data_IF_542051191503
#
_entry.id   IF_542051191503
#
_cell.length_a   1.000
_cell.length_b   1.000
_cell.length_c   1.000
_cell.angle_alpha   90.00
_cell.angle_beta   90.00
_cell.angle_gamma   90.00
#
_symmetry.space_group_name_H-M   'P 1'
#
loop_
_entity.id
_entity.type
_entity.pdbx_description
1 polymer ?
#
# COMPACT_ATOMS: atom_id res chain seq x y z
N UNK A 1 24.18 -20.00 2.66
CA UNK A 1 22.79 -19.60 2.74
C UNK A 1 22.66 -17.90 3.09
N UNK A 2 22.95 -17.46 4.38
CA UNK A 2 23.01 -16.31 4.78
C UNK A 2 23.80 -14.87 3.97
N UNK A 3 24.70 -15.39 3.41
CA UNK A 3 25.35 -14.28 2.67
C UNK A 3 24.71 -14.36 0.99
N UNK A 4 23.01 -14.79 0.76
CA UNK A 4 22.68 -14.73 -0.10
C UNK A 4 21.49 -13.82 -0.28
N UNK A 5 20.85 -14.13 0.98
CA UNK A 5 19.69 -13.90 1.37
C UNK A 5 20.29 -11.65 1.80
N UNK A 6 21.54 -11.98 2.96
CA UNK A 6 22.04 -10.39 2.69
C UNK A 6 22.59 -10.10 1.73
N UNK A 7 22.31 -10.78 0.82
CA UNK A 7 23.22 -9.82 -1.13
C UNK A 7 21.60 -9.51 -1.68
N UNK A 8 20.92 -10.42 -1.45
CA UNK A 8 19.35 -9.83 -2.17
C UNK A 8 18.53 -8.25 -1.28
N UNK A 9 18.78 -8.56 0.11
CA UNK A 9 18.08 -7.45 0.82
C UNK A 9 18.97 -6.33 0.63
N UNK A 10 19.96 -5.76 0.27
CA UNK A 10 21.34 -5.36 0.08
C UNK A 10 20.78 -4.60 -1.12
N UNK A 11 20.46 -5.86 -2.37
CA UNK A 11 20.12 -4.77 -3.43
C UNK A 11 19.06 -4.53 -3.78
N UNK A 12 17.41 -4.93 -2.49
CA UNK A 12 17.01 -4.03 -2.93
C UNK A 12 16.01 -3.01 -1.75
N UNK A 13 17.05 -2.90 -1.04
CA UNK A 13 16.88 -1.55 -0.05
C UNK A 13 17.16 -0.24 -0.67
N UNK A 14 16.47 0.69 0.14
CA UNK A 14 16.02 2.18 -0.32
C UNK A 14 17.12 3.03 -0.68
N UNK A 15 17.41 3.30 -1.95
CA UNK A 15 18.46 4.35 -2.67
C UNK A 15 18.78 5.70 -1.94
N UNK A 16 19.55 6.52 -1.38
CA UNK A 16 19.78 7.79 -1.42
C UNK A 16 18.92 8.95 -2.24
N UNK A 17 18.26 9.68 -2.06
CA UNK A 17 17.93 10.35 -3.45
C UNK A 17 17.06 9.90 -4.39
N UNK A 18 16.58 8.83 -4.23
CA UNK A 18 15.59 8.21 -5.59
C UNK A 18 14.44 7.25 -5.24
N UNK A 19 14.61 7.39 -3.75
CA UNK A 19 13.32 6.62 -3.19
C UNK A 19 11.90 7.26 -2.94
N UNK A 20 10.93 6.66 -3.44
CA UNK A 20 9.43 7.31 -3.20
C UNK A 20 8.78 6.78 -1.79
N UNK A 21 8.08 7.23 -0.95
CA UNK A 21 7.35 6.37 0.11
C UNK A 21 5.68 6.44 -0.48
N UNK A 22 5.45 4.80 -0.30
CA UNK A 22 3.83 4.61 -1.38
C UNK A 22 3.13 4.34 0.08
N UNK A 23 2.09 5.15 0.07
CA UNK A 23 1.02 5.05 1.06
C UNK A 23 -0.47 4.50 0.39
N UNK A 24 -0.39 2.77 0.68
CA UNK A 24 -1.44 2.10 -0.23
C UNK A 24 -2.83 2.40 0.51
N UNK A 25 -3.78 3.01 0.06
CA UNK A 25 -5.23 2.49 0.00
C UNK A 25 -5.62 3.17 1.89
N UNK A 26 -5.03 4.07 2.28
CA UNK A 26 -5.31 4.76 3.41
C UNK A 26 -6.56 5.44 3.70
N UNK A 27 -7.90 4.90 3.03
CA UNK A 27 -8.33 5.43 2.92
C UNK A 27 -9.77 5.49 4.00
N UNK A 28 -11.01 6.57 4.19
CA UNK A 28 -12.05 6.37 4.92
C UNK A 28 -12.75 4.91 4.94
N UNK A 29 -12.99 4.89 3.56
CA UNK A 29 -14.00 3.37 3.31
C UNK A 29 -12.88 2.02 3.63
N UNK A 30 -11.78 2.04 4.40
CA UNK A 30 -10.70 0.59 4.99
C UNK A 30 -10.75 1.38 6.40
N UNK A 31 -10.51 2.35 6.82
CA UNK A 31 -10.07 2.76 8.14
C UNK A 31 -11.40 3.05 9.33
N UNK A 32 -12.62 3.45 8.46
CA UNK A 32 -13.69 3.56 9.44
C UNK A 32 -14.18 2.79 9.98
N UNK A 33 -14.81 2.94 11.48
CA UNK A 33 -15.54 1.91 11.87
C UNK A 33 -16.98 1.49 11.28
N UNK A 34 -17.50 0.51 10.69
CA UNK A 34 -18.81 0.41 10.37
C UNK A 34 -18.58 0.64 8.69
N UNK A 35 -17.77 0.87 7.93
CA UNK A 35 -17.52 1.07 6.65
C UNK A 35 -17.23 -0.46 6.20
N UNK A 36 -17.96 -1.17 4.65
CA UNK A 36 -18.81 -2.21 4.64
C UNK A 36 -16.85 -3.18 4.25
N UNK A 37 -16.44 -1.89 4.22
CA UNK A 37 -14.43 -3.00 3.51
C UNK A 37 -13.99 -2.41 4.96
N UNK A 38 -14.26 -2.34 6.08
CA UNK A 38 -13.36 -1.93 6.96
C UNK A 38 -11.74 -2.70 7.72
N UNK A 39 -10.97 -2.42 7.69
CA UNK A 39 -9.93 -3.39 8.33
C UNK A 39 -8.91 -2.80 9.69
N UNK A 40 -9.98 -3.38 10.98
CA UNK A 40 -9.59 -2.65 11.97
C UNK A 40 -8.18 -2.53 12.29
N UNK A 41 -7.35 -3.39 11.57
CA UNK A 41 -6.03 -3.78 12.07
C UNK A 41 -5.42 -2.28 11.46
N UNK A 42 -5.95 -1.51 10.21
CA UNK A 42 -5.14 -0.45 9.47
C UNK A 42 -5.19 0.53 10.27
N UNK A 43 -5.80 1.04 11.18
CA UNK A 43 -5.76 1.93 12.11
C UNK A 43 -4.43 2.06 13.25
N UNK A 44 -4.20 0.60 13.28
CA UNK A 44 -2.91 0.68 14.21
C UNK A 44 -1.67 0.98 13.64
N UNK A 45 -1.44 0.58 12.46
CA UNK A 45 -0.49 1.12 11.67
C UNK A 45 -0.31 2.97 11.15
N UNK A 46 -1.20 3.64 11.57
CA UNK A 46 -1.49 5.23 11.05
C UNK A 46 0.27 5.68 12.08
N UNK A 47 0.36 5.15 13.23
CA UNK A 47 1.44 6.30 13.81
C UNK A 47 3.36 5.73 12.57
N UNK A 48 3.37 4.96 12.69
CA UNK A 48 3.77 3.99 11.54
C UNK A 48 4.46 4.80 10.43
N UNK A 49 3.17 4.93 9.90
CA UNK A 49 2.92 5.64 8.46
C UNK A 49 2.98 7.40 8.76
N UNK A 50 2.63 7.94 10.13
CA UNK A 50 2.89 9.12 10.12
C UNK A 50 4.37 9.27 10.37
N UNK A 51 5.26 8.60 11.04
CA UNK A 51 6.76 8.91 11.11
C UNK A 51 7.21 8.51 10.14
N UNK A 52 6.85 7.87 9.00
CA UNK A 52 7.97 7.71 8.00
C UNK A 52 7.30 9.00 6.73
N UNK A 53 6.21 9.39 6.55
CA UNK A 53 5.48 10.43 5.81
C UNK A 53 6.33 11.94 6.82
N UNK A 54 6.97 12.28 7.98
CA UNK A 54 7.40 13.35 8.60
C UNK A 54 9.14 13.14 8.05
N UNK A 55 9.40 11.60 7.98
CA UNK A 55 11.19 11.72 7.48
C UNK A 55 11.38 11.44 5.67
N UNK A 56 10.26 11.49 5.03
CA UNK A 56 10.30 11.45 4.03
C UNK A 56 9.91 13.08 3.15
N UNK A 57 9.23 13.53 3.97
CA UNK A 57 9.05 14.94 4.02
C UNK A 57 9.73 15.74 4.29
N UNK A 58 10.73 15.80 5.35
CA UNK A 58 11.50 16.41 5.82
C UNK A 58 13.31 16.40 5.26
N UNK A 59 13.40 14.99 4.39
CA UNK A 59 14.33 14.62 3.36
C UNK A 59 13.66 15.06 1.83
N UNK A 60 12.66 16.12 1.85
CA UNK A 60 12.43 16.57 0.48
C UNK A 60 12.33 15.01 -0.45
N UNK A 61 11.81 13.53 -0.50
CA UNK A 61 11.58 12.69 -1.15
C UNK A 61 10.26 12.29 -1.70
N UNK A 62 9.99 12.31 -2.77
CA UNK A 62 8.85 11.92 -3.45
C UNK A 62 7.81 11.01 -2.25
N UNK A 63 6.40 11.29 -1.99
CA UNK A 63 5.53 10.73 -1.12
C UNK A 63 4.44 10.61 -2.67
N UNK A 64 3.97 9.00 -2.86
CA UNK A 64 2.78 8.77 -2.84
C UNK A 64 1.49 8.25 -2.29
N UNK A 65 0.09 8.71 -2.40
CA UNK A 65 -0.72 8.22 -2.08
C UNK A 65 -1.84 7.09 -2.97
N UNK A 66 -2.19 5.86 -2.99
CA UNK A 66 -3.36 5.30 -4.00
C UNK A 66 -3.89 5.54 -3.17
N UNK A 67 -5.41 5.47 -3.99
CA UNK A 67 -6.51 5.82 -3.39
C UNK A 67 -7.71 4.71 -4.08
N UNK A 68 -7.86 3.60 -4.01
CA UNK A 68 -8.86 2.39 -4.38
C UNK A 68 -10.37 3.37 -4.20
N UNK A 69 -10.79 3.76 -5.88
CA UNK A 69 -12.24 3.89 -6.13
C UNK A 69 -13.28 3.08 -6.94
N UNK A 70 -14.61 2.89 -6.34
CA UNK A 70 -15.32 2.60 -7.26
C UNK A 70 -16.12 3.67 -7.86
N UNK A 71 -16.67 3.14 -9.08
CA UNK A 71 -17.24 4.14 -9.85
C UNK A 71 -18.18 3.42 -10.65
N UNK A 72 -19.67 4.34 -10.65
CA UNK A 72 -20.77 3.51 -11.08
C UNK A 72 -20.70 4.31 -12.50
N UNK A 73 -20.21 4.84 -12.89
CA UNK A 73 -20.18 5.09 -14.89
C UNK A 73 -19.05 4.61 -15.47
N UNK A 74 -17.63 3.63 -14.48
CA UNK A 74 -17.01 3.09 -15.30
C UNK A 74 -16.97 1.38 -14.33
N UNK A 75 -17.71 -0.08 -14.74
CA UNK A 75 -17.76 -1.10 -14.24
C UNK A 75 -15.96 -1.50 -14.70
N UNK A 76 -15.56 -2.05 -13.49
CA UNK A 76 -14.53 -2.81 -13.96
C UNK A 76 -14.95 -3.92 -13.11
N UNK A 77 -14.45 -5.42 -13.55
CA UNK A 77 -14.61 -6.78 -13.05
C UNK A 77 -14.28 -6.92 -11.95
N UNK A 78 -13.39 -6.60 -10.81
CA UNK A 78 -13.10 -6.20 -9.77
C UNK A 78 -14.39 -6.05 -8.84
N UNK A 79 -14.74 -4.52 -9.28
CA UNK A 79 -15.93 -3.84 -8.52
C UNK A 79 -16.80 -4.51 -8.44
N UNK A 80 -17.39 -5.26 -9.31
CA UNK A 80 -18.37 -6.23 -9.11
C UNK A 80 -18.03 -7.98 -8.37
N UNK A 81 -16.81 -8.08 -8.62
CA UNK A 81 -16.47 -8.94 -7.84
C UNK A 81 -15.65 -9.17 -6.14
N UNK A 82 -15.61 -7.89 -5.99
CA UNK A 82 -14.82 -7.29 -4.65
C UNK A 82 -15.21 -8.45 -3.51
N UNK A 83 -14.39 -9.06 -2.94
CA UNK A 83 -15.24 -9.94 -1.87
C UNK A 83 -15.16 -9.05 -0.54
N UNK A 84 -16.49 -9.64 -0.02
CA UNK A 84 -16.97 -8.65 1.35
C UNK A 84 -16.16 -8.99 2.31
N UNK A 85 -14.78 -8.45 3.19
CA UNK A 85 -14.41 -8.71 3.66
C UNK A 85 -14.09 -9.23 5.09
N UNK A 86 -15.88 -9.74 5.08
CA UNK A 86 -16.42 -10.32 6.35
C UNK A 86 -15.66 -11.65 7.00
N UNK A 87 -15.32 -11.99 7.64
CA UNK A 87 -14.57 -13.65 8.08
C UNK A 87 -16.20 -14.41 7.58
N UNK A 88 -16.17 -15.24 6.55
CA UNK A 88 -17.15 -15.71 5.89
C UNK A 88 -17.56 -17.16 7.42
N UNK A 89 -18.45 -16.93 7.90
CA UNK A 89 -19.07 -17.93 8.75
C UNK A 89 -19.01 -18.79 7.80
N UNK A 90 -19.00 -20.10 8.76
CA UNK A 90 -19.21 -21.57 8.30
C UNK A 90 -20.42 -21.91 7.53
N UNK A 91 -20.59 -21.87 5.98
CA UNK A 91 -21.59 -21.67 5.10
C UNK A 91 -22.33 -20.92 4.60
N UNK A 92 -21.66 -19.44 5.26
CA UNK A 92 -21.86 -18.02 4.08
C UNK A 92 -20.92 -18.62 2.79
N UNK A 93 -21.76 -18.34 1.48
CA UNK A 93 -21.18 -17.95 0.38
C UNK A 93 -20.06 -17.03 0.76
N UNK A 94 -19.01 -16.66 0.12
CA UNK A 94 -17.92 -15.79 0.07
C UNK A 94 -18.58 -14.99 -1.13
N UNK A 95 -19.74 -14.12 -0.51
CA UNK A 95 -20.78 -13.39 -0.90
C UNK A 95 -19.71 -11.68 -1.41
N UNK A 96 -19.73 -11.78 -3.33
CA UNK A 96 -19.43 -10.62 -4.12
C UNK A 96 -20.53 -9.63 -3.55
N UNK A 97 -20.41 -9.19 -2.41
CA UNK A 97 -21.44 -7.73 -2.19
C UNK A 97 -21.28 -6.95 -3.64
N UNK A 98 -22.39 -6.36 -4.01
CA UNK A 98 -22.82 -5.30 -4.78
C UNK A 98 -21.98 -4.07 -3.71
N UNK A 99 -20.71 -3.17 -4.63
CA UNK A 99 -19.90 -2.43 -4.06
C UNK A 99 -21.03 -1.57 -3.06
N UNK A 100 -20.51 -1.78 -1.86
CA UNK A 100 -20.89 -0.84 -0.80
C UNK A 100 -20.87 0.35 -0.60
N UNK A 101 -21.33 1.30 -0.61
CA UNK A 101 -20.89 2.94 -0.18
C UNK A 101 -19.19 2.99 -0.36
N UNK A 102 -18.56 2.13 0.53
CA UNK A 102 -17.28 2.11 0.57
C UNK A 102 -16.24 2.40 -0.79
N UNK A 103 -15.83 3.59 0.19
CA UNK A 103 -14.59 3.69 -1.59
C UNK A 103 -15.49 4.30 -2.35
N UNK A 104 -16.81 4.76 -2.36
CA UNK A 104 -17.34 5.06 -3.65
C UNK A 104 -16.44 6.70 -4.21
N UNK A 105 -16.14 6.31 -5.33
CA UNK A 105 -15.84 7.90 -6.28
C UNK A 105 -17.08 8.80 -5.71
N UNK A 106 -15.60 9.99 -5.39
CA UNK A 106 -16.57 11.45 -5.20
C UNK A 106 -17.44 11.62 -3.66
N UNK A 107 -17.41 10.84 -2.76
CA UNK A 107 -17.13 10.34 -1.61
C UNK A 107 -16.27 10.46 -0.35
N UNK A 108 -16.49 10.76 0.99
CA UNK A 108 -15.26 10.99 1.77
C UNK A 108 -14.87 9.62 2.08
N UNK A 109 -15.86 8.48 1.93
CA UNK A 109 -14.76 7.37 1.72
C UNK A 109 -14.34 6.78 1.06
N UNK A 110 -14.11 7.64 -0.07
CA UNK A 110 -12.92 7.35 -0.59
C UNK A 110 -11.51 7.88 -0.69
N UNK A 111 -11.52 9.28 -0.12
CA UNK A 111 -10.51 10.06 0.45
C UNK A 111 -9.47 9.15 1.58
N UNK A 112 -8.16 9.59 1.87
CA UNK A 112 -7.42 9.28 2.43
C UNK A 112 -7.54 9.78 3.91
N UNK A 113 -7.56 9.05 4.41
CA UNK A 113 -8.15 9.55 6.14
C UNK A 113 -7.40 10.76 6.79
N UNK A 114 -7.76 11.60 7.54
CA UNK A 114 -7.04 12.64 7.79
C UNK A 114 -5.85 12.73 8.54
N UNK A 115 -5.85 11.90 9.36
CA UNK A 115 -4.44 11.76 10.00
C UNK A 115 -3.02 11.71 8.94
N UNK A 116 -3.34 11.35 7.82
CA UNK A 116 -2.16 10.73 6.88
C UNK A 116 -2.56 11.87 5.59
N UNK A 117 -3.35 12.77 5.40
CA UNK A 117 -3.58 13.65 4.75
C UNK A 117 -2.32 14.09 3.40
N UNK A 118 -2.78 13.82 2.41
CA UNK A 118 -1.40 14.41 0.91
C UNK A 118 -1.24 15.84 1.30
N UNK A 119 -0.43 16.11 0.97
CA UNK A 119 -0.03 17.82 0.82
C UNK A 119 0.24 18.17 -0.60
N UNK A 120 0.23 19.46 -0.82
CA UNK A 120 -0.08 20.13 -2.13
C UNK A 120 1.79 19.78 -2.41
N UNK A 121 1.56 19.15 -3.69
CA UNK A 121 2.89 18.84 -4.52
C UNK A 121 2.86 17.30 -4.25
N UNK A 122 1.93 16.23 -3.31
CA UNK A 122 2.31 15.00 -3.26
C UNK A 122 1.71 14.58 -4.35
N UNK A 123 1.44 13.09 -4.62
CA UNK A 123 1.12 12.43 -5.78
C UNK A 123 -0.32 11.69 -5.06
N UNK A 124 -1.27 11.62 -5.61
CA UNK A 124 -2.13 10.78 -5.37
C UNK A 124 -3.12 10.32 -6.64
N UNK A 125 -2.95 9.00 -6.86
CA UNK A 125 -3.38 7.60 -7.49
C UNK A 125 -4.24 7.28 -7.07
N UNK A 126 -5.62 7.48 -7.79
CA UNK A 126 -6.86 6.78 -7.96
C UNK A 126 -6.40 5.81 -8.94
N UNK A 127 -7.25 4.47 -8.49
CA UNK A 127 -6.97 3.01 -9.01
C UNK A 127 -8.12 2.86 -9.32
N UNK A 128 -8.26 1.63 -9.80
CA UNK A 128 -9.69 0.86 -10.02
C UNK A 128 -9.81 -0.83 -9.81
N UNK A 129 -8.54 -0.94 -9.33
CA UNK A 129 -7.76 -2.44 -9.15
C UNK A 129 -7.08 -2.48 -8.51
N UNK A 130 -6.27 -3.74 -7.49
CA UNK A 130 -5.68 -3.98 -6.68
C UNK A 130 -4.45 -2.93 -6.69
N UNK A 131 -3.19 -3.18 -8.04
CA UNK A 131 -2.11 -3.02 -8.66
C UNK A 131 -2.03 -1.32 -8.72
N UNK A 132 -1.61 -0.54 -8.50
CA UNK A 132 -1.13 0.81 -8.14
C UNK A 132 -0.78 1.14 -9.53
N UNK A 133 -0.41 0.52 -10.40
CA UNK A 133 0.42 0.81 -11.79
C UNK A 133 -0.80 0.22 -12.97
N UNK A 134 -1.31 -0.55 -12.88
CA UNK A 134 -2.07 -0.73 -13.90
C UNK A 134 -3.45 -0.19 -13.94
N UNK A 135 -3.52 0.49 -15.40
CA UNK A 135 -4.67 1.94 -15.86
C UNK A 135 -3.92 3.40 -15.25
N UNK A 136 -2.79 3.34 -14.17
CA UNK A 136 -2.64 4.57 -13.62
C UNK A 136 -1.36 5.40 -14.12
N UNK A 137 -1.19 6.60 -13.66
CA UNK A 137 0.08 7.52 -14.16
C UNK A 137 1.27 7.03 -13.34
N UNK A 138 1.07 6.15 -12.37
CA UNK A 138 2.15 5.87 -11.27
C UNK A 138 3.57 6.03 -11.94
N UNK A 139 3.51 4.84 -13.06
CA UNK A 139 5.21 4.30 -13.25
C UNK A 139 5.97 5.69 -13.98
N UNK A 140 4.87 6.36 -14.88
CA UNK A 140 5.41 7.78 -15.49
C UNK A 140 5.82 9.00 -14.48
N UNK A 141 5.15 8.62 -13.49
CA UNK A 141 4.81 9.95 -12.13
C UNK A 141 6.43 9.85 -11.18
N UNK A 142 6.93 8.22 -11.22
CA UNK A 142 7.67 7.81 -10.46
C UNK A 142 8.98 8.24 -11.25
N UNK A 143 9.11 7.18 -12.26
CA UNK A 143 10.23 7.77 -13.44
C UNK A 143 10.40 9.13 -13.97
N UNK A 144 9.51 10.47 -14.11
CA UNK A 144 9.93 11.83 -13.78
C UNK A 144 10.58 12.21 -12.82
N UNK A 145 10.47 11.65 -11.19
CA UNK A 145 11.46 12.18 -10.47
C UNK A 145 12.72 11.30 -9.79
N UNK A 146 12.98 9.93 -11.34
CA UNK A 146 14.20 9.43 -11.15
C UNK A 146 13.92 8.75 -9.98
N UNK A 147 12.73 7.94 -9.61
CA UNK A 147 12.55 7.23 -8.29
C UNK A 147 13.04 5.45 -8.91
N UNK A 148 13.30 4.76 -8.18
CA UNK A 148 14.12 3.89 -8.63
C UNK A 148 13.82 2.82 -7.37
N UNK A 149 13.49 3.12 -6.36
CA UNK A 149 13.32 2.57 -5.15
C UNK A 149 12.44 2.58 -3.92
N UNK A 150 11.46 1.98 -3.80
CA UNK A 150 10.10 2.02 -3.39
C UNK A 150 10.15 1.57 -1.71
N UNK A 151 9.94 2.78 -0.89
CA UNK A 151 9.35 1.77 0.32
C UNK A 151 7.75 1.85 0.36
N UNK A 152 6.97 1.00 0.99
CA UNK A 152 5.26 0.45 0.76
C UNK A 152 4.97 0.26 2.21
N UNK A 153 3.81 0.97 2.32
CA UNK A 153 2.99 0.56 3.95
C UNK A 153 1.43 0.42 3.09
N UNK A 154 0.43 0.48 4.25
CA UNK A 154 -1.23 0.61 3.81
C UNK A 154 -1.59 -0.82 4.14
N UNK A 155 -2.70 -0.66 3.68
CA UNK A 155 -4.02 -2.35 3.24
C UNK A 155 -4.17 -2.21 1.54
N UNK A 156 -4.69 -3.10 1.65
CA UNK A 156 -4.26 -4.60 2.45
C UNK A 156 -2.94 -5.44 2.04
N UNK A 157 -2.55 -5.79 3.13
CA UNK A 157 -0.71 -6.11 2.48
C UNK A 157 -1.24 -7.81 1.93
N UNK A 158 -1.98 -8.46 1.54
CA UNK A 158 -2.05 -9.72 0.85
C UNK A 158 -2.63 -9.08 -0.78
N UNK A 159 -3.52 -8.19 -0.68
CA UNK A 159 -4.59 -7.76 -2.00
C UNK A 159 -3.50 -6.79 -2.83
N UNK A 160 -3.88 -5.22 -2.02
CA UNK A 160 -3.62 -3.98 -2.80
C UNK A 160 -1.61 -3.97 -2.58
N UNK A 161 -1.31 -4.07 -1.63
CA UNK A 161 0.04 -4.16 -1.18
C UNK A 161 0.82 -5.37 -2.22
N UNK A 162 0.31 -6.42 -1.82
CA UNK A 162 1.15 -7.56 -2.89
C UNK A 162 0.97 -7.34 -4.07
N UNK A 163 -0.15 -6.79 -4.91
CA UNK A 163 -0.51 -6.91 -5.93
C UNK A 163 0.86 -5.15 -6.81
N UNK A 164 0.79 -4.53 -6.03
CA UNK A 164 1.57 -2.98 -6.13
C UNK A 164 3.28 -3.41 -5.68
N UNK A 165 3.49 -4.22 -5.22
CA UNK A 165 4.84 -4.84 -4.90
C UNK A 165 5.12 -5.32 -6.15
N UNK A 166 4.27 -6.36 -6.35
CA UNK A 166 4.89 -7.50 -7.50
C UNK A 166 4.79 -6.61 -8.43
N UNK A 167 4.14 -5.52 -9.25
CA UNK A 167 3.53 -5.40 -10.19
C UNK A 167 5.20 -3.87 -10.15
N UNK A 168 5.62 -3.86 -9.26
CA UNK A 168 6.73 -2.36 -8.87
C UNK A 168 8.03 -3.08 -9.22
N UNK A 169 8.48 -4.46 -8.82
CA UNK A 169 9.17 -5.49 -8.88
C UNK A 169 9.32 -6.17 -10.71
N UNK A 170 8.45 -6.22 -11.22
CA UNK A 170 8.72 -6.25 -12.77
C UNK A 170 8.10 -5.11 -13.54
N UNK A 171 8.17 -3.70 -12.90
CA UNK A 171 8.87 -2.74 -13.29
C UNK A 171 10.41 -2.54 -13.21
N UNK A 172 10.92 -2.89 -12.55
CA UNK A 172 12.43 -2.99 -12.17
C UNK A 172 13.28 -1.92 -10.75
N UNK A 173 11.60 -1.85 -10.34
CA UNK A 173 11.98 -1.16 -8.66
C UNK A 173 12.48 -2.11 -7.42
N UNK A 174 13.32 -1.22 -7.20
CA UNK A 174 13.30 -1.76 -5.50
C UNK A 174 12.32 -1.62 -4.44
N UNK A 175 12.09 -2.75 -4.07
CA UNK A 175 11.07 -2.36 -3.17
C UNK A 175 11.16 -2.56 -1.76
N UNK A 176 11.38 -1.96 -0.26
CA UNK A 176 10.88 -2.40 0.74
C UNK A 176 9.88 -2.49 0.87
N UNK A 177 9.06 -3.42 1.86
CA UNK A 177 7.65 -3.46 2.46
C UNK A 177 7.82 -3.47 3.92
N UNK A 178 6.71 -2.09 4.83
CA UNK A 178 7.38 -2.12 6.15
C UNK A 178 6.38 -2.84 6.60
N UNK A 179 6.91 -3.70 7.98
CA UNK A 179 5.86 -4.90 8.26
C UNK A 179 4.78 -4.14 9.32
N UNK A 180 5.59 -3.45 10.07
CA UNK A 180 4.78 -2.58 11.03
C UNK A 180 3.82 -1.24 10.23
N UNK A 181 3.83 -1.11 9.24
CA UNK A 181 3.54 -0.26 8.80
C UNK A 181 2.21 -0.80 7.08
N UNK A 182 2.19 -1.98 7.30
CA UNK A 182 0.99 -2.35 6.36
C UNK A 182 0.14 -3.42 6.94
N UNK A 183 -1.43 -3.57 6.48
CA UNK A 183 -1.95 -4.30 7.84
C UNK A 183 -2.83 -4.91 6.62
N UNK A 184 -3.56 -6.34 7.23
CA UNK A 184 -4.84 -7.14 6.73
C UNK A 184 -5.82 -7.14 7.70
N UNK A 185 -6.71 -8.15 7.65
CA UNK A 185 -7.56 -8.57 8.45
C UNK A 185 -6.97 -9.75 9.50
N UNK A 186 -6.71 -10.74 8.61
CA UNK A 186 -5.96 -12.18 9.36
C UNK A 186 -4.64 -11.63 9.95
N UNK A 187 -4.14 -12.17 10.90
CA UNK A 187 -3.09 -12.36 11.35
C UNK A 187 -2.43 -13.37 10.60
N UNK A 188 -2.78 -14.78 10.16
CA UNK A 188 -2.08 -15.71 9.48
C UNK A 188 -1.72 -15.53 7.75
N UNK A 189 -2.82 -14.53 7.33
CA UNK A 189 -2.67 -14.06 5.90
C UNK A 189 -1.71 -13.18 5.85
N UNK A 190 -1.58 -11.90 7.15
CA UNK A 190 -0.48 -10.88 6.80
C UNK A 190 0.90 -11.90 7.01
N UNK A 191 1.07 -12.72 7.98
CA UNK A 191 2.53 -13.45 7.85
C UNK A 191 2.59 -13.87 6.47
N UNK A 192 1.84 -14.83 5.92
CA UNK A 192 1.48 -15.31 4.55
C UNK A 192 2.64 -14.51 3.31
N UNK A 193 1.49 -13.14 3.52
CA UNK A 193 1.84 -12.47 2.60
C UNK A 193 3.42 -11.96 2.91
N UNK A 194 3.88 -11.38 3.93
CA UNK A 194 5.15 -10.96 4.22
C UNK A 194 6.12 -11.99 3.94
N UNK A 195 5.57 -13.11 4.01
CA UNK A 195 6.69 -13.97 3.74
C UNK A 195 7.07 -14.61 2.47
N UNK A 196 5.70 -14.26 1.65
CA UNK A 196 5.74 -14.24 0.21
C UNK A 196 6.56 -13.25 -0.54
N UNK A 197 6.46 -11.50 0.18
CA UNK A 197 6.75 -10.81 -0.11
C UNK A 197 8.37 -10.63 -0.20
N UNK A 198 8.89 -11.35 1.10
CA UNK A 198 10.57 -11.30 1.59
C UNK A 198 10.99 -12.48 1.06
N UNK A 199 10.47 -13.07 0.24
CA UNK A 199 10.62 -14.54 -0.61
C UNK A 199 11.10 -13.78 -1.73
N UNK A 200 10.20 -13.49 -2.46
CA UNK A 200 10.57 -12.96 -3.98
C UNK A 200 10.19 -11.40 -4.58
N UNK A 201 9.63 -10.63 -3.45
CA UNK A 201 9.19 -9.58 -4.12
C UNK A 201 10.36 -8.18 -4.03
N UNK A 202 10.37 -8.46 -2.57
CA UNK A 202 10.60 -7.30 -1.95
C UNK A 202 11.36 -7.32 -0.24
N UNK A 203 12.42 -6.47 0.21
CA UNK A 203 12.64 -6.55 1.40
C UNK A 203 11.48 -6.31 2.03
N UNK A 204 11.92 -7.10 3.83
CA UNK A 204 10.54 -6.35 4.68
C UNK A 204 11.82 -6.36 5.71
N UNK A 205 11.08 -5.01 6.28
CA UNK A 205 11.95 -4.17 7.02
C UNK A 205 10.90 -3.66 8.15
N UNK A 206 11.03 -3.11 9.43
CA UNK A 206 10.38 -2.39 10.03
C UNK A 206 10.34 -0.96 9.51
N UNK A 207 9.23 -0.06 10.44
CA UNK A 207 9.28 1.49 9.98
C UNK A 207 10.41 2.30 11.01
N UNK A 208 11.08 1.51 11.79
CA UNK A 208 11.73 2.04 12.27
C UNK A 208 13.26 2.07 11.95
N UNK A 209 13.60 0.79 11.04
CA UNK A 209 14.84 0.48 10.67
C UNK A 209 14.81 1.51 9.28
N UNK A 210 13.69 1.39 8.42
CA UNK A 210 13.61 2.28 7.37
C UNK A 210 13.67 3.54 7.90
N UNK A 211 13.14 4.52 8.49
CA UNK A 211 13.07 5.62 9.42
C UNK A 211 14.62 5.70 9.49
N UNK A 212 15.45 5.48 10.28
CA UNK A 212 16.57 5.48 10.75
C UNK A 212 17.52 5.35 9.66
N UNK A 213 17.50 4.24 8.07
CA UNK A 213 18.25 4.25 7.21
C UNK A 213 18.18 5.71 6.62
N UNK A 214 16.99 6.18 6.18
CA UNK A 214 16.45 7.27 5.41
C UNK A 214 17.06 8.72 6.43
N UNK A 215 17.20 8.91 7.60
CA UNK A 215 17.46 10.00 8.55
C UNK A 215 18.61 9.76 8.16
N UNK A 216 19.56 9.29 7.99
CA UNK A 216 21.26 9.54 7.77
C UNK A 216 21.96 9.39 6.37
N UNK A 217 20.85 9.99 5.31
CA UNK A 217 21.42 10.60 3.97
C UNK A 217 21.46 11.83 3.61
#
# INVERSE_FOLDING_TARGET
MADRRDAFERALAPEPGRTALVVVDMQRGFLDAGEAMAVPPAREIVPVIQELLNVFRAKRLPVVFTEFVYSQSVPVLIGSLHPEHKPAEPGASRGFGLPSSSCLEGTPSAETVPDLAPRPGEIVVRKRGYDAFAGTFLDRALRARNVTSLVVTGTMTDICVLATVTAALHREYRVTVVEDGVATLWPEIQRAALDIIGRAYGRVATGKEVADQISRW
#
